data_IF_627676192784
#
_entry.id   IF_627676192784
#
_cell.length_a   1.000
_cell.length_b   1.000
_cell.length_c   1.000
_cell.angle_alpha   90.00
_cell.angle_beta   90.00
_cell.angle_gamma   90.00
#
_symmetry.space_group_name_H-M   'P 1'
#
loop_
_entity.id
_entity.type
_entity.pdbx_description
1 polymer ?
#
# COMPACT_ATOMS: atom_id res chain seq x y z
N UNK A 1 8.61 20.64 6.09
CA UNK A 1 9.21 21.07 5.28
C UNK A 1 7.58 20.94 4.05
N UNK A 2 7.14 22.04 3.48
CA UNK A 2 6.25 21.75 2.73
C UNK A 2 6.72 21.54 1.02
N UNK A 3 6.25 20.59 0.46
CA UNK A 3 6.70 20.15 -0.93
C UNK A 3 5.72 20.87 -1.77
N UNK A 4 6.18 21.68 -2.92
CA UNK A 4 4.85 22.14 -3.77
C UNK A 4 4.28 20.86 -4.39
N UNK A 5 2.98 21.20 -5.08
CA UNK A 5 2.37 19.99 -6.04
C UNK A 5 3.50 19.87 -7.04
N UNK A 6 3.78 20.74 -7.74
CA UNK A 6 4.97 20.41 -8.87
C UNK A 6 6.18 19.85 -8.72
N UNK A 7 7.05 20.29 -7.37
CA UNK A 7 8.15 18.67 -6.72
C UNK A 7 7.39 17.79 -7.04
N UNK A 8 6.27 17.54 -6.44
CA UNK A 8 6.16 16.20 -5.44
C UNK A 8 5.54 15.25 -7.51
N UNK A 9 4.56 16.41 -7.69
CA UNK A 9 4.39 15.71 -9.40
C UNK A 9 5.96 15.46 -9.90
N UNK A 10 6.71 15.94 -10.32
CA UNK A 10 8.06 15.80 -10.56
C UNK A 10 8.77 13.96 -10.35
N UNK A 11 8.77 14.32 -8.75
CA UNK A 11 9.45 13.04 -8.13
C UNK A 11 8.31 12.01 -8.34
N UNK A 12 6.61 11.94 -8.14
CA UNK A 12 6.07 10.58 -9.19
C UNK A 12 6.83 10.47 -9.94
N UNK A 13 6.55 11.35 -11.49
CA UNK A 13 7.18 11.22 -12.49
C UNK A 13 8.49 10.31 -12.84
N UNK A 14 9.75 10.68 -11.96
CA UNK A 14 10.91 10.75 -12.25
C UNK A 14 10.91 8.90 -11.66
N UNK A 15 10.24 8.49 -10.86
CA UNK A 15 10.14 7.11 -9.53
C UNK A 15 9.03 6.52 -10.65
N UNK A 16 8.03 7.21 -11.37
CA UNK A 16 7.46 5.96 -11.56
C UNK A 16 7.77 5.69 -13.45
N UNK A 17 8.59 6.31 -14.32
CA UNK A 17 9.14 5.91 -15.58
C UNK A 17 10.49 5.85 -15.40
N UNK A 18 11.45 6.09 -14.03
CA UNK A 18 12.76 5.26 -14.06
C UNK A 18 13.27 4.51 -14.84
N UNK A 19 12.49 3.19 -15.01
CA UNK A 19 12.83 2.23 -15.62
C UNK A 19 12.69 2.49 -17.55
N UNK A 20 12.13 3.33 -17.59
CA UNK A 20 12.24 3.93 -19.17
C UNK A 20 13.15 5.39 -19.35
N UNK A 21 14.02 5.21 -18.66
CA UNK A 21 14.60 6.64 -18.92
C UNK A 21 14.12 8.32 -18.36
N UNK A 22 13.03 8.13 -17.84
CA UNK A 22 12.21 9.10 -17.35
C UNK A 22 11.17 9.45 -18.18
N UNK A 23 10.77 8.42 -19.49
CA UNK A 23 9.48 9.04 -20.74
C UNK A 23 8.55 8.08 -19.98
N UNK A 24 7.54 9.05 -20.24
CA UNK A 24 5.70 8.30 -20.09
C UNK A 24 5.75 7.29 -20.57
N UNK A 25 4.95 6.38 -20.47
CA UNK A 25 4.59 5.51 -21.40
C UNK A 25 3.23 5.09 -20.40
N UNK A 26 2.49 4.61 -22.00
CA UNK A 26 0.70 4.15 -21.21
C UNK A 26 0.46 3.18 -20.16
N UNK A 27 -0.08 3.11 -19.15
CA UNK A 27 -0.04 2.45 -18.54
C UNK A 27 -1.62 0.87 -18.78
N UNK A 28 -2.10 1.07 -19.84
CA UNK A 28 -2.88 0.06 -20.37
C UNK A 28 -2.13 -0.95 -21.70
N UNK A 29 -1.51 -0.08 -22.50
CA UNK A 29 -0.64 -0.73 -23.62
C UNK A 29 0.79 -0.50 -23.79
N UNK A 30 1.21 0.23 -22.93
CA UNK A 30 3.00 0.58 -22.01
C UNK A 30 3.66 0.90 -23.93
N UNK A 31 2.66 1.43 -25.04
CA UNK A 31 2.92 2.47 -25.90
C UNK A 31 3.78 3.59 -25.30
N UNK A 32 5.09 4.07 -26.14
CA UNK A 32 6.05 5.11 -24.83
C UNK A 32 5.69 6.45 -25.97
N UNK A 33 4.62 6.44 -27.30
CA UNK A 33 4.34 7.31 -27.69
C UNK A 33 3.19 8.60 -27.12
N UNK A 34 3.55 9.46 -26.34
CA UNK A 34 2.20 9.69 -25.56
C UNK A 34 2.17 11.29 -25.73
N UNK A 35 1.29 11.65 -25.95
CA UNK A 35 1.12 13.47 -25.95
C UNK A 35 0.46 13.77 -24.26
N UNK A 36 1.15 14.95 -23.95
CA UNK A 36 0.87 15.74 -22.96
C UNK A 36 -0.07 17.07 -23.24
N UNK A 37 -1.72 17.06 -22.40
CA UNK A 37 -2.23 17.92 -22.35
C UNK A 37 -1.13 19.38 -21.92
N UNK A 38 -1.21 20.65 -22.50
CA UNK A 38 -0.67 21.88 -21.95
C UNK A 38 -1.53 22.45 -21.03
N UNK A 39 -2.74 22.16 -20.87
CA UNK A 39 -3.47 22.85 -19.95
C UNK A 39 -4.05 21.57 -18.62
N UNK A 40 -3.43 20.73 -18.78
CA UNK A 40 -3.97 19.46 -17.72
C UNK A 40 -2.55 18.64 -17.44
N UNK A 41 -2.48 18.28 -16.27
CA UNK A 41 -1.40 17.02 -15.99
C UNK A 41 -2.21 16.06 -16.46
N UNK A 42 -2.86 15.22 -17.17
CA UNK A 42 -3.17 14.51 -18.44
C UNK A 42 -2.48 13.80 -19.29
N UNK A 43 -1.77 12.92 -19.80
CA UNK A 43 -1.48 12.15 -21.09
C UNK A 43 -2.15 11.79 -22.11
N UNK A 44 -2.45 11.38 -23.57
CA UNK A 44 -2.99 10.73 -24.36
C UNK A 44 -1.75 9.85 -24.85
N UNK A 45 -2.62 8.41 -24.81
CA UNK A 45 -1.70 7.42 -25.62
C UNK A 45 -2.18 7.39 -26.99
N UNK A 46 -1.29 7.66 -27.73
CA UNK A 46 -1.14 7.55 -29.19
C UNK A 46 -1.84 6.14 -29.87
N UNK A 47 -1.78 5.15 -29.29
CA UNK A 47 -1.72 3.70 -29.45
C UNK A 47 -3.30 3.35 -29.12
N UNK A 48 -3.56 3.50 -27.62
CA UNK A 48 -5.06 3.25 -27.47
C UNK A 48 -6.19 4.11 -27.12
N UNK A 49 -6.06 5.77 -27.17
CA UNK A 49 -6.76 6.63 -26.89
C UNK A 49 -6.40 7.40 -25.83
N UNK A 50 -6.17 5.95 -24.18
CA UNK A 50 -6.52 6.30 -23.33
C UNK A 50 -5.77 7.08 -22.46
N UNK A 51 -6.30 8.15 -22.16
CA UNK A 51 -5.93 9.21 -21.26
C UNK A 51 -5.75 9.00 -19.96
N UNK A 52 -4.41 9.32 -19.36
CA UNK A 52 -4.04 9.04 -17.85
C UNK A 52 -3.40 10.14 -17.34
N UNK A 53 -3.01 10.03 -16.05
CA UNK A 53 -2.39 10.49 -15.38
C UNK A 53 -0.64 10.15 -14.49
N UNK A 54 -0.03 10.85 -13.81
CA UNK A 54 1.19 10.02 -13.46
C UNK A 54 0.74 9.19 -12.26
N UNK A 55 -0.74 8.88 -11.81
CA UNK A 55 -1.05 8.37 -10.58
C UNK A 55 -2.31 7.18 -11.43
N UNK A 56 -2.22 6.99 -12.77
CA UNK A 56 -3.29 6.25 -13.23
C UNK A 56 -2.57 4.81 -13.56
N UNK A 57 -3.05 3.51 -13.01
CA UNK A 57 -2.58 2.50 -12.86
C UNK A 57 -1.54 2.10 -11.93
N UNK A 58 -1.61 3.09 -10.96
CA UNK A 58 -0.76 3.06 -9.33
C UNK A 58 -2.14 2.79 -8.03
N UNK A 59 -1.17 1.99 -6.96
CA UNK A 59 -2.24 2.02 -5.57
C UNK A 59 -2.93 3.44 -5.50
N UNK A 60 -2.06 4.26 -6.28
CA UNK A 60 -2.74 5.92 -6.01
C UNK A 60 -3.76 6.19 -6.93
N UNK A 61 -4.19 5.44 -7.78
CA UNK A 61 -5.67 5.54 -9.10
C UNK A 61 -7.00 6.21 -8.00
N UNK A 62 -7.39 7.03 -8.89
CA UNK A 62 -8.78 7.54 -8.16
C UNK A 62 -8.33 8.29 -7.29
N UNK A 63 -7.49 9.03 -7.04
CA UNK A 63 -6.80 9.88 -5.81
C UNK A 63 -8.05 10.99 -5.76
N UNK A 64 -7.86 11.50 -4.42
CA UNK A 64 -8.68 12.49 -3.61
C UNK A 64 -8.12 13.36 -3.32
N UNK A 65 -6.94 13.27 -2.67
CA UNK A 65 -6.06 14.15 -2.54
C UNK A 65 -4.71 14.66 -3.04
N UNK A 66 -4.43 16.14 -2.84
CA UNK A 66 -3.44 16.16 -3.72
C UNK A 66 -1.89 15.88 -3.17
N UNK A 67 -1.48 16.00 -5.17
CA UNK A 67 -0.20 14.91 -4.72
C UNK A 67 0.88 14.82 -4.29
N UNK A 68 0.91 15.82 -3.72
CA UNK A 68 2.14 16.27 -2.36
C UNK A 68 1.95 15.20 -0.87
N UNK A 69 0.60 15.27 -0.58
CA UNK A 69 -0.02 14.66 0.55
C UNK A 69 0.11 13.00 0.52
N UNK A 70 0.31 12.42 -0.75
CA UNK A 70 0.97 10.79 -0.74
C UNK A 70 2.30 11.21 -0.50
N UNK A 71 3.58 11.68 -0.53
CA UNK A 71 5.04 11.47 0.07
C UNK A 71 4.85 11.71 1.60
N UNK A 72 3.89 12.84 1.92
CA UNK A 72 3.71 12.65 3.24
C UNK A 72 2.93 11.40 4.26
N UNK A 73 2.29 10.87 3.62
CA UNK A 73 1.22 9.69 3.78
C UNK A 73 2.08 8.57 4.09
N UNK A 74 3.04 8.48 2.28
CA UNK A 74 4.11 7.29 2.95
C UNK A 74 5.64 7.23 3.76
N UNK A 75 5.78 8.13 4.05
CA UNK A 75 6.63 8.99 5.71
C UNK A 75 6.14 8.82 6.45
N UNK A 76 4.85 9.33 6.88
CA UNK A 76 4.00 8.84 8.07
C UNK A 76 4.23 7.39 8.22
N UNK A 77 3.61 6.62 7.15
CA UNK A 77 3.43 5.32 7.37
C UNK A 77 4.36 3.87 7.81
N UNK A 78 5.37 4.28 6.61
CA UNK A 78 6.76 4.12 7.28
C UNK A 78 7.40 4.20 8.00
N UNK A 79 7.66 5.72 8.85
CA UNK A 79 8.53 5.71 10.02
C UNK A 79 7.70 5.01 11.30
N UNK A 80 6.55 4.87 11.27
CA UNK A 80 5.44 4.13 12.07
C UNK A 80 5.88 2.93 12.51
N UNK A 81 6.73 2.24 13.41
CA UNK A 81 7.40 1.18 14.31
C UNK A 81 6.15 -0.04 14.45
N UNK A 82 4.99 1.25 15.15
CA UNK A 82 4.21 -0.74 15.46
C UNK A 82 3.14 0.14 14.43
N UNK A 83 3.42 0.72 13.77
CA UNK A 83 2.15 0.91 12.40
C UNK A 83 1.42 2.55 13.05
N UNK A 84 0.43 3.10 11.60
CA UNK A 84 -0.11 4.04 12.08
C UNK A 84 -1.66 3.68 11.94
N UNK A 85 -2.42 4.23 12.87
CA UNK A 85 -4.00 4.11 12.67
C UNK A 85 -4.44 5.18 11.84
N UNK A 86 -5.45 4.95 11.31
CA UNK A 86 -6.44 5.63 9.99
C UNK A 86 -7.10 6.58 10.69
N UNK A 87 -7.23 6.98 11.77
CA UNK A 87 -7.64 7.89 12.71
C UNK A 87 -6.24 9.28 12.80
N UNK A 88 -5.05 8.29 13.63
CA UNK A 88 -3.89 9.06 13.33
C UNK A 88 -3.66 9.83 12.03
N UNK A 89 -3.16 9.28 10.82
CA UNK A 89 -3.33 9.50 9.67
C UNK A 89 -3.86 10.15 9.06
N UNK A 90 -5.42 10.33 9.43
CA UNK A 90 -6.03 11.17 9.03
C UNK A 90 -6.07 12.87 10.12
N UNK A 91 -5.54 12.56 11.03
CA UNK A 91 -5.28 13.87 12.03
C UNK A 91 -3.76 14.68 11.56
N UNK A 92 -2.66 13.42 11.36
CA UNK A 92 -1.43 14.14 10.62
C UNK A 92 -1.49 14.68 8.89
N UNK A 93 -2.26 14.29 8.52
CA UNK A 93 -2.54 14.68 7.07
C UNK A 93 -4.01 15.65 7.05
N UNK A 94 -4.47 15.97 8.51
CA UNK A 94 -5.90 16.59 8.17
C UNK A 94 -7.00 16.29 7.08
N UNK A 95 -7.29 15.31 7.15
CA UNK A 95 -8.03 14.78 5.98
C UNK A 95 -8.94 13.71 6.51
N UNK A 96 -9.89 13.84 5.79
CA UNK A 96 -11.55 12.67 6.70
C UNK A 96 -10.76 11.50 7.09
N UNK A 97 -11.38 11.07 7.81
CA UNK A 97 -11.24 9.63 8.12
C UNK A 97 -11.54 8.43 7.51
N UNK A 98 -13.23 8.40 6.40
CA UNK A 98 -13.12 7.71 4.90
C UNK A 98 -12.01 7.74 4.24
N UNK A 99 -11.05 8.83 3.81
CA UNK A 99 -9.67 9.36 3.09
C UNK A 99 -8.21 8.34 3.59
N UNK A 100 -8.34 8.77 4.84
CA UNK A 100 -7.16 8.44 5.36
C UNK A 100 -7.33 6.86 5.55
N UNK A 101 -8.58 6.40 6.24
CA UNK A 101 -8.99 4.73 6.48
C UNK A 101 -8.72 4.20 4.67
N UNK A 102 -9.20 4.46 3.73
CA UNK A 102 -8.93 4.38 2.72
C UNK A 102 -7.36 3.83 1.88
N UNK A 103 -6.88 5.31 1.82
CA UNK A 103 -5.39 5.52 2.02
C UNK A 103 -4.75 4.46 2.67
N UNK A 104 -4.52 4.22 4.08
CA UNK A 104 -3.57 3.11 4.90
C UNK A 104 -3.89 1.98 4.19
N UNK A 105 -5.54 0.94 3.74
CA UNK A 105 -5.44 0.41 3.29
C UNK A 105 -4.53 -0.25 2.00
N UNK A 106 -4.75 0.71 0.98
CA UNK A 106 -3.90 0.45 -0.04
C UNK A 106 -2.58 0.70 0.04
N UNK A 107 -1.65 1.56 0.83
CA UNK A 107 -0.55 1.65 1.16
C UNK A 107 -0.11 -0.13 2.11
N UNK A 108 -1.29 -0.68 2.96
CA UNK A 108 -1.07 -1.90 3.60
C UNK A 108 -0.33 -3.25 2.42
N UNK A 109 -2.00 -3.01 1.42
CA UNK A 109 -1.72 -3.78 0.23
C UNK A 109 -1.08 -3.91 -0.66
N UNK A 110 -0.18 -2.67 -0.50
CA UNK A 110 0.85 -2.30 -1.59
C UNK A 110 2.29 -3.34 -0.58
N UNK A 111 2.70 -2.91 0.46
CA UNK A 111 3.36 -3.37 1.35
C UNK A 111 3.20 -5.04 1.28
N UNK A 112 1.90 -5.43 1.38
CA UNK A 112 1.70 -7.15 1.29
C UNK A 112 2.02 -7.66 -0.36
N UNK A 113 1.34 -7.04 -1.09
CA UNK A 113 1.80 -7.41 -2.86
C UNK A 113 3.69 -7.62 -2.99
N UNK A 114 4.36 -6.04 -2.65
CA UNK A 114 5.86 -6.51 -2.20
C UNK A 114 6.42 -7.77 -1.94
N UNK A 115 6.02 -8.54 -0.80
CA UNK A 115 6.53 -9.17 -0.20
C UNK A 115 5.52 -10.58 -0.73
N UNK A 116 4.82 -10.89 -1.43
CA UNK A 116 4.41 -12.22 -2.57
C UNK A 116 5.39 -12.24 -2.67
N UNK A 117 6.21 -13.49 -2.80
CA UNK A 117 7.00 -14.73 -2.76
C UNK A 117 8.52 -14.81 -1.96
N UNK A 118 8.26 -13.85 -1.23
CA UNK A 118 9.55 -13.55 -0.05
C UNK A 118 9.35 -15.06 0.71
N UNK A 119 10.52 -16.01 0.81
CA UNK A 119 10.19 -16.97 1.41
C UNK A 119 11.36 -16.82 2.54
N UNK A 120 10.33 -16.93 3.71
CA UNK A 120 11.05 -17.10 5.37
C UNK A 120 12.32 -17.88 5.19
N UNK A 121 13.45 -17.36 5.40
CA UNK A 121 14.74 -18.77 5.72
C UNK A 121 15.58 -18.60 7.28
N UNK A 122 15.92 -19.13 7.90
CA UNK A 122 16.59 -19.52 8.90
C UNK A 122 15.52 -19.66 10.27
N UNK A 123 16.11 -19.06 11.26
CA UNK A 123 15.17 -18.95 12.42
C UNK A 123 13.73 -18.28 12.20
N UNK A 124 12.53 -19.27 12.22
CA UNK A 124 11.59 -18.31 11.62
C UNK A 124 10.96 -18.13 13.62
N UNK A 125 10.34 -17.69 14.10
CA UNK A 125 9.54 -17.41 15.34
C UNK A 125 8.00 -17.30 15.07
N UNK A 126 7.09 -18.40 14.97
CA UNK A 126 5.54 -17.87 14.74
C UNK A 126 4.99 -17.67 16.25
N UNK A 127 4.17 -16.46 16.66
CA UNK A 127 3.66 -16.18 17.72
C UNK A 127 2.10 -16.51 16.78
N UNK A 128 1.46 -16.99 17.58
CA UNK A 128 -0.37 -17.20 17.83
C UNK A 128 -0.97 -15.91 18.78
N UNK A 129 -1.70 -15.12 17.99
CA UNK A 129 -2.64 -13.96 18.55
C UNK A 129 -3.95 -14.52 18.58
N UNK A 130 -4.97 -14.14 19.66
CA UNK A 130 -6.07 -14.68 18.99
C UNK A 130 -7.17 -13.09 18.98
N UNK A 131 -7.48 -12.83 17.99
CA UNK A 131 -8.51 -11.51 16.74
C UNK A 131 -9.41 -12.23 17.52
N UNK A 132 -10.74 -12.23 18.39
CA UNK A 132 -11.86 -12.49 18.32
C UNK A 132 -12.78 -11.13 19.29
N UNK A 133 -14.33 -10.44 19.31
CA UNK A 133 -14.77 -10.01 19.28
C UNK A 133 -15.60 -10.04 20.66
N UNK A 134 -14.85 -9.09 21.86
CA UNK A 134 -16.10 -9.51 23.01
C UNK A 134 -17.45 -10.28 22.97
N UNK A 135 -16.64 -11.61 23.17
CA UNK A 135 -18.24 -12.44 23.96
C UNK A 135 -19.36 -11.10 25.07
N UNK A 136 -20.08 -10.93 25.20
CA UNK A 136 -21.08 -10.67 26.21
C UNK A 136 -21.30 -12.00 27.04
N UNK A 137 -20.36 -11.93 28.23
CA UNK A 137 -20.72 -12.82 29.35
C UNK A 137 -22.42 -12.89 29.41
N UNK A 138 -22.78 -14.58 29.61
CA UNK A 138 -23.96 -14.56 29.41
C UNK A 138 -24.48 -14.28 31.23
N UNK A 139 -26.16 -14.21 31.36
CA UNK A 139 -26.47 -13.51 32.66
C UNK A 139 -26.17 -14.84 33.60
N UNK A 140 -26.19 -15.54 33.38
CA UNK A 140 -26.10 -17.20 33.80
C UNK A 140 -24.84 -17.41 34.19
N UNK A 141 -24.22 -17.92 35.71
CA UNK A 141 -22.78 -18.29 35.96
C UNK A 141 -22.46 -19.67 35.37
N UNK A 142 -23.53 -20.68 35.61
CA UNK A 142 -23.29 -21.52 34.99
C UNK A 142 -23.58 -21.49 33.23
N UNK A 143 -23.69 -20.43 32.14
CA UNK A 143 -23.41 -20.72 30.78
C UNK A 143 -22.28 -19.99 30.69
N UNK A 144 -21.40 -19.57 31.47
CA UNK A 144 -20.39 -18.24 31.24
C UNK A 144 -18.87 -19.96 30.71
N UNK A 145 -18.65 -19.70 29.30
CA UNK A 145 -17.72 -20.28 28.64
C UNK A 145 -16.70 -19.21 28.71
N UNK A 146 -15.41 -19.31 28.85
CA UNK A 146 -14.62 -19.31 28.76
C UNK A 146 -13.77 -18.62 27.31
N UNK A 147 -14.18 -17.52 26.70
CA UNK A 147 -14.07 -16.88 25.50
C UNK A 147 -13.18 -17.77 24.34
N UNK A 148 -12.08 -18.06 25.05
CA UNK A 148 -10.59 -18.53 24.74
C UNK A 148 -10.87 -20.08 24.45
N UNK A 149 -11.57 -20.53 25.26
CA UNK A 149 -12.22 -22.39 24.78
C UNK A 149 -12.92 -22.56 23.94
N UNK A 150 -13.73 -21.48 23.72
CA UNK A 150 -15.07 -21.66 23.05
C UNK A 150 -14.39 -21.06 21.70
N UNK A 151 -13.17 -20.58 21.72
CA UNK A 151 -12.84 -20.34 20.04
C UNK A 151 -11.89 -21.55 19.71
N UNK A 152 -11.15 -22.30 20.46
CA UNK A 152 -10.60 -23.06 19.97
C UNK A 152 -10.91 -24.17 19.65
N UNK A 153 -12.40 -24.50 19.99
CA UNK A 153 -13.44 -25.55 19.75
C UNK A 153 -14.45 -25.15 18.50
N UNK A 154 -14.05 -23.61 18.10
CA UNK A 154 -14.89 -23.63 16.79
C UNK A 154 -13.73 -23.55 15.97
N UNK A 155 -12.48 -23.47 16.14
CA UNK A 155 -11.13 -23.26 14.89
C UNK A 155 -11.17 -21.85 14.45
N UNK A 156 -11.47 -21.00 15.50
CA UNK A 156 -11.35 -19.20 14.95
C UNK A 156 -10.13 -18.76 15.53
N UNK A 157 -9.06 -19.64 15.20
CA UNK A 157 -7.81 -19.28 15.63
C UNK A 157 -7.33 -18.69 14.05
N UNK A 158 -6.90 -17.06 14.48
CA UNK A 158 -5.99 -16.87 13.24
C UNK A 158 -4.54 -16.65 13.78
N UNK A 159 -3.68 -17.09 13.46
CA UNK A 159 -2.63 -16.89 13.99
C UNK A 159 -1.62 -16.01 12.77
N UNK A 160 -1.30 -15.02 13.50
CA UNK A 160 -0.22 -13.78 13.16
C UNK A 160 1.31 -14.38 13.13
N UNK A 161 1.66 -14.90 11.66
CA UNK A 161 3.10 -14.87 11.52
C UNK A 161 4.16 -13.93 11.48
N UNK A 162 4.81 -13.94 12.26
CA UNK A 162 5.86 -12.55 12.73
C UNK A 162 7.25 -13.23 12.06
N UNK A 163 7.47 -12.58 11.20
CA UNK A 163 8.88 -13.16 10.61
C UNK A 163 9.96 -11.52 10.81
N UNK A 164 10.69 -12.37 11.57
CA UNK A 164 11.99 -11.35 11.93
C UNK A 164 13.15 -11.52 10.86
N UNK A 165 13.17 -10.94 9.96
CA UNK A 165 14.46 -10.85 8.45
C UNK A 165 15.61 -10.13 9.55
N UNK A 166 16.64 -11.17 9.26
CA UNK A 166 18.16 -10.28 9.54
C UNK A 166 18.41 -9.18 8.37
N UNK A 167 18.92 -8.16 9.02
CA UNK A 167 19.14 -6.78 8.19
C UNK A 167 20.09 -7.07 7.11
N UNK A 168 20.36 -8.24 6.96
CA UNK A 168 21.14 -8.17 5.32
C UNK A 168 21.09 -9.41 4.56
N UNK A 169 19.68 -8.61 4.06
CA UNK A 169 19.41 -9.33 2.79
C UNK A 169 19.44 -8.03 1.49
N UNK A 170 20.30 -8.66 0.41
CA UNK A 170 20.60 -7.46 -0.62
C UNK A 170 19.00 -7.73 -1.61
N UNK A 171 18.58 -6.43 -1.85
CA UNK A 171 17.62 -5.63 -2.56
C UNK A 171 17.30 -6.55 -3.98
N UNK A 172 17.15 -7.52 -4.17
CA UNK A 172 16.85 -7.92 -5.42
C UNK A 172 16.25 -7.16 -6.14
N UNK A 173 16.47 -6.55 -7.36
CA UNK A 173 15.78 -5.69 -8.38
C UNK A 173 15.05 -7.03 -9.12
N UNK A 174 13.81 -6.60 -9.44
CA UNK A 174 12.82 -7.48 -10.26
C UNK A 174 13.63 -7.40 -11.91
N UNK A 175 13.88 -8.24 -12.51
CA UNK A 175 14.12 -8.21 -13.70
C UNK A 175 13.04 -8.21 -14.45
N UNK A 176 13.70 -6.97 -15.24
CA UNK A 176 13.03 -6.72 -16.96
C UNK A 176 12.62 -7.72 -17.64
N UNK A 177 11.24 -7.91 -18.02
CA UNK A 177 10.78 -8.73 -18.74
C UNK A 177 11.33 -8.05 -20.02
N UNK A 178 11.95 -8.89 -21.58
CA UNK A 178 12.18 -7.91 -22.62
C UNK A 178 10.58 -7.70 -23.40
N UNK A 179 10.90 -6.81 -24.17
CA UNK A 179 9.59 -6.03 -24.62
C UNK A 179 9.77 -7.12 -25.99
N UNK A 180 8.90 -8.17 -26.18
CA UNK A 180 8.99 -9.06 -27.84
C UNK A 180 8.95 -7.47 -28.98
N UNK A 181 9.11 -7.94 -29.68
CA UNK A 181 9.50 -7.15 -31.44
C UNK A 181 7.80 -7.16 -31.92
#
# INVERSE_FOLDING_TARGET
>A
MQMSDDEAHARFEAIRFADNGGAAFCPRCQCKKVYAFATRRIRKCSACATQFSVTSGTIFSSRKLPIRDYPAAICLFVNAVKGISAMQLGRDLDVQYKTAFVLAHKLREAVSASQEGDKLSGVVEIDGAYFGGHSRPRNEKADRQDARIAEEATGKRQSLVVARFPSSLPTRRPASRPCGT
#
